data_IF_528358727935
#
_entry.id   IF_528358727935
#
_cell.length_a   1.000
_cell.length_b   1.000
_cell.length_c   1.000
_cell.angle_alpha   90.00
_cell.angle_beta   90.00
_cell.angle_gamma   90.00
#
_symmetry.space_group_name_H-M   'P 1'
#
loop_
_entity.id
_entity.type
_entity.pdbx_description
1 polymer ?
#
# COMPACT_ATOMS: atom_id res chain seq x y z
N UNK A 1 5.52 3.82 16.39
CA UNK A 1 6.57 4.40 14.91
C UNK A 1 5.76 4.83 13.68
N UNK A 2 5.63 5.29 12.95
CA UNK A 2 5.33 4.97 11.88
C UNK A 2 6.30 4.81 10.56
N UNK A 3 5.47 3.72 9.62
CA UNK A 3 6.22 3.17 8.40
C UNK A 3 5.69 4.00 7.13
N UNK A 4 6.75 4.27 6.54
CA UNK A 4 6.49 5.10 5.48
C UNK A 4 6.09 4.11 3.88
N UNK A 5 5.17 4.03 3.47
CA UNK A 5 5.12 3.07 2.17
C UNK A 5 4.05 4.03 1.27
N UNK A 6 4.68 3.61 -0.14
CA UNK A 6 3.57 3.83 -1.12
C UNK A 6 2.44 3.41 -1.72
N UNK A 7 1.28 4.14 -1.59
CA UNK A 7 -0.02 3.74 -2.01
C UNK A 7 -0.71 3.91 -3.55
N UNK A 8 -1.16 2.72 -3.89
CA UNK A 8 -1.97 2.97 -4.98
C UNK A 8 -3.22 3.77 -4.99
N UNK A 9 -3.19 5.24 -5.10
CA UNK A 9 -4.59 5.63 -4.81
C UNK A 9 -4.87 6.10 -5.68
N UNK A 10 -6.64 5.95 -5.73
CA UNK A 10 -7.75 6.05 -6.58
C UNK A 10 -8.31 7.30 -6.49
N UNK A 11 -7.74 8.02 -8.16
CA UNK A 11 -8.48 9.18 -7.90
C UNK A 11 -10.48 9.15 -7.99
N UNK A 12 -11.24 9.68 -7.05
CA UNK A 12 -12.39 9.57 -7.07
C UNK A 12 -12.81 10.87 -7.65
N UNK A 13 -12.50 11.76 -7.92
CA UNK A 13 -12.91 12.79 -8.17
C UNK A 13 -14.13 12.96 -9.48
N UNK A 14 -15.28 13.43 -9.74
CA UNK A 14 -16.17 13.09 -10.81
C UNK A 14 -15.52 13.68 -12.05
N UNK A 15 -14.80 14.21 -11.66
CA UNK A 15 -14.35 15.01 -13.25
C UNK A 15 -12.99 14.27 -14.00
N UNK A 16 -12.82 13.22 -13.55
CA UNK A 16 -11.27 12.25 -14.12
C UNK A 16 -11.70 11.50 -14.05
N UNK A 17 -11.23 10.61 -15.46
CA UNK A 17 -12.05 9.22 -15.50
C UNK A 17 -10.53 8.70 -14.93
N UNK A 18 -11.19 7.53 -13.55
CA UNK A 18 -10.53 6.63 -13.01
C UNK A 18 -8.72 6.44 -13.29
N UNK A 19 -8.59 7.85 -12.39
CA UNK A 19 -6.80 8.02 -12.56
C UNK A 19 -6.40 6.92 -11.23
N UNK A 20 -5.23 6.36 -11.78
CA UNK A 20 -4.79 5.92 -10.14
C UNK A 20 -3.70 6.97 -10.19
N UNK A 21 -3.05 7.13 -8.90
CA UNK A 21 -2.08 8.24 -8.44
C UNK A 21 -1.29 7.17 -7.43
N UNK A 22 0.51 7.77 -7.63
CA UNK A 22 1.17 7.34 -6.39
C UNK A 22 0.90 8.24 -5.27
N UNK A 23 0.98 8.00 -3.60
CA UNK A 23 1.33 9.37 -2.95
C UNK A 23 2.19 8.43 -1.92
N UNK A 24 2.37 9.03 -1.07
CA UNK A 24 3.28 8.25 0.38
C UNK A 24 2.26 8.28 1.15
N UNK A 25 2.28 7.38 2.02
CA UNK A 25 0.91 6.85 3.48
C UNK A 25 2.59 6.59 4.28
N UNK A 26 2.05 6.89 5.81
CA UNK A 26 2.28 6.55 6.74
C UNK A 26 1.54 5.88 7.61
N UNK A 27 1.56 4.37 7.75
CA UNK A 27 1.33 3.51 8.70
C UNK A 27 1.49 3.38 9.98
N UNK A 28 0.57 3.31 11.00
CA UNK A 28 0.66 2.54 12.24
C UNK A 28 0.84 1.19 12.37
N UNK A 29 2.02 0.31 12.07
CA UNK A 29 1.73 -1.00 12.30
C UNK A 29 0.41 -1.60 13.22
N UNK A 30 1.03 -0.75 14.84
CA UNK A 30 0.38 -1.62 15.94
C UNK A 30 -1.68 -2.15 14.84
N UNK A 31 -2.03 -1.01 13.90
CA UNK A 31 -2.73 -1.10 13.80
C UNK A 31 -3.36 -1.58 12.26
N UNK A 32 -2.30 -2.50 11.83
CA UNK A 32 -2.41 -3.34 10.51
C UNK A 32 -2.96 -4.41 10.97
N UNK A 33 -4.20 -4.85 10.83
CA UNK A 33 -5.00 -6.25 11.24
C UNK A 33 -4.74 -7.25 10.46
N UNK A 34 -4.66 -6.77 9.10
CA UNK A 34 -4.31 -8.18 7.88
C UNK A 34 -3.78 -7.37 6.37
N UNK A 35 -3.10 -8.04 6.24
CA UNK A 35 -1.85 -8.06 5.08
C UNK A 35 -2.21 -9.27 4.07
N UNK A 36 -2.79 -9.23 2.80
CA UNK A 36 -3.11 -9.92 2.03
C UNK A 36 -2.81 -9.19 -0.08
N UNK A 37 -2.36 -9.72 -0.72
CA UNK A 37 -2.30 -9.57 -1.91
C UNK A 37 -3.69 -8.78 -2.73
N UNK A 38 -3.17 -8.14 -3.34
CA UNK A 38 -4.07 -7.29 -4.77
C UNK A 38 -3.77 -8.13 -6.12
N UNK A 39 -4.45 -9.06 -6.21
CA UNK A 39 -3.85 -9.60 -7.88
C UNK A 39 -4.20 -8.53 -8.68
N UNK A 40 -6.16 -8.15 -8.73
CA UNK A 40 -6.48 -6.88 -9.18
C UNK A 40 -5.89 -5.34 -9.49
N UNK A 41 -5.06 -4.93 -8.60
CA UNK A 41 -4.32 -3.85 -9.09
C UNK A 41 -3.01 -5.11 -9.94
N UNK A 42 -2.45 -5.79 -9.41
CA UNK A 42 -1.34 -6.60 -10.32
C UNK A 42 -2.22 -6.65 -12.27
N UNK A 43 -3.08 -6.99 -12.47
CA UNK A 43 -3.85 -7.34 -13.88
C UNK A 43 -3.82 -5.94 -14.44
N UNK A 44 -4.37 -4.65 -13.33
CA UNK A 44 -4.57 -3.04 -13.58
C UNK A 44 -3.18 -2.65 -14.19
N UNK A 45 -2.20 -3.16 -13.44
CA UNK A 45 -0.67 -2.50 -13.77
C UNK A 45 0.27 -3.33 -15.33
N UNK A 46 -0.65 -4.38 -15.92
CA UNK A 46 -0.18 -5.17 -16.58
C UNK A 46 -0.44 -4.74 -17.65
N UNK A 47 -1.80 -3.88 -17.77
CA UNK A 47 -2.98 -3.48 -18.69
C UNK A 47 -2.42 -2.17 -18.54
N UNK A 48 -1.13 -1.64 -18.02
CA UNK A 48 -0.80 -0.21 -17.67
C UNK A 48 -1.95 0.79 -17.93
N UNK A 49 -2.96 0.62 -16.68
CA UNK A 49 -3.81 1.51 -16.05
C UNK A 49 -3.33 2.14 -14.89
N UNK A 50 -2.16 1.80 -14.48
CA UNK A 50 -1.52 2.30 -13.61
C UNK A 50 -0.33 3.15 -13.84
N UNK A 51 0.10 4.01 -13.13
CA UNK A 51 1.27 4.87 -13.30
C UNK A 51 2.31 4.25 -14.12
N UNK A 52 2.96 5.23 -15.33
CA UNK A 52 3.90 4.56 -16.10
C UNK A 52 5.03 4.37 -14.93
N UNK A 53 5.48 5.47 -13.84
CA UNK A 53 6.27 5.04 -13.30
C UNK A 53 6.76 3.28 -12.64
N UNK A 54 5.57 2.63 -12.74
CA UNK A 54 5.32 1.28 -11.78
C UNK A 54 6.04 0.10 -13.40
N UNK A 55 7.10 -0.39 -12.46
CA UNK A 55 6.95 -1.46 -13.21
C UNK A 55 5.73 -2.77 -13.44
N UNK A 56 6.29 -3.32 -14.58
CA UNK A 56 4.98 -4.15 -14.20
C UNK A 56 4.70 -5.26 -13.38
N UNK A 57 6.04 -5.85 -13.33
CA UNK A 57 6.20 -7.26 -12.55
C UNK A 57 6.12 -6.54 -10.79
N UNK A 58 5.64 -5.13 -10.73
CA UNK A 58 5.36 -4.84 -9.30
C UNK A 58 4.14 -5.83 -8.72
N UNK A 59 4.53 -6.38 -7.63
CA UNK A 59 3.29 -7.05 -6.67
C UNK A 59 2.59 -5.62 -5.85
N UNK A 60 1.47 -6.05 -5.45
CA UNK A 60 0.47 -5.12 -4.82
C UNK A 60 -0.12 -5.89 -3.37
N UNK A 61 0.13 -4.96 -2.19
CA UNK A 61 -0.04 -5.77 -1.21
C UNK A 61 -1.85 -4.65 -0.34
N UNK A 62 -2.60 -5.04 -0.30
CA UNK A 62 -3.91 -4.34 0.57
C UNK A 62 -3.76 -4.49 2.33
N UNK A 63 -3.25 -3.36 2.62
CA UNK A 63 -3.64 -3.38 3.80
C UNK A 63 -4.86 -3.07 4.80
N UNK A 64 -5.53 -3.81 5.39
CA UNK A 64 -6.62 -3.71 6.47
C UNK A 64 -6.07 -3.05 7.88
N UNK A 65 -6.66 -1.40 7.67
CA UNK A 65 -6.03 -0.83 9.16
C UNK A 65 -7.72 -0.65 9.88
N UNK A 66 -7.32 -1.08 11.22
CA UNK A 66 -8.58 -0.84 12.13
C UNK A 66 -8.12 0.60 12.48
N UNK A 67 -9.60 1.12 12.40
CA UNK A 67 -9.66 2.75 13.06
C UNK A 67 -11.04 2.89 13.97
N UNK A 68 -11.04 1.59 14.68
CA UNK A 68 -11.83 1.33 15.72
C UNK A 68 -13.14 0.99 15.22
N UNK A 69 -14.20 1.52 15.53
CA UNK A 69 -15.42 1.13 14.83
C UNK A 69 -15.70 0.52 12.89
N UNK A 70 -14.45 0.78 12.39
CA UNK A 70 -14.64 0.96 10.81
C UNK A 70 -13.20 0.79 11.00
N UNK A 71 -12.84 -0.80 9.45
CA UNK A 71 -12.14 -0.29 9.31
C UNK A 71 -11.47 0.07 7.70
N UNK A 72 -10.52 0.47 7.52
CA UNK A 72 -9.96 1.20 5.96
C UNK A 72 -9.16 0.54 5.38
N UNK A 73 -9.48 -0.15 4.28
CA UNK A 73 -7.91 -0.72 3.05
C UNK A 73 -7.84 0.49 2.50
N UNK A 74 -6.06 0.21 2.29
CA UNK A 74 -5.44 1.07 1.26
C UNK A 74 -4.35 -0.25 0.24
N UNK A 75 -4.35 -0.10 -0.37
CA UNK A 75 -3.00 -0.82 -1.83
C UNK A 75 -2.08 -0.03 -1.32
N UNK A 76 -0.62 -0.92 -1.09
CA UNK A 76 0.77 -0.19 -1.49
C UNK A 76 1.12 -1.54 -2.67
N UNK A 77 2.88 -0.59 -2.54
CA UNK A 77 3.03 -1.14 -3.62
C UNK A 77 4.37 -1.65 -2.71
N UNK A 78 4.40 -3.26 -3.31
CA UNK A 78 5.28 -4.36 -2.88
C UNK A 78 4.49 -5.81 -2.33
N UNK A 79 5.47 -6.79 -2.27
CA UNK A 79 5.00 -8.41 -1.79
C UNK A 79 4.80 -7.95 -0.68
N UNK A 80 3.73 -9.19 -0.35
CA UNK A 80 2.97 -8.96 1.18
C UNK A 80 3.81 -9.45 2.18
N UNK A 81 4.94 -10.05 1.97
CA UNK A 81 6.18 -10.68 2.53
C UNK A 81 7.10 -9.43 3.20
N UNK A 82 7.55 -8.76 2.07
CA UNK A 82 8.40 -7.23 2.21
C UNK A 82 7.30 -6.41 3.17
N UNK A 83 5.85 -6.16 2.99
CA UNK A 83 4.99 -5.26 3.22
C UNK A 83 5.17 -5.53 4.60
N UNK A 84 4.68 -6.93 5.10
CA UNK A 84 5.12 -7.82 6.73
C UNK A 84 6.27 -7.01 7.32
N UNK A 85 7.30 -8.01 6.41
CA UNK A 85 8.76 -7.41 7.16
C UNK A 85 8.95 -5.89 7.76
N UNK A 86 8.59 -4.96 6.75
CA UNK A 86 8.37 -3.03 6.79
C UNK A 86 7.88 -2.68 8.32
N UNK A 87 6.60 -3.74 8.58
CA UNK A 87 6.12 -3.61 9.14
C UNK A 87 6.44 -3.88 10.74
N UNK A 88 7.35 -5.18 10.96
CA UNK A 88 7.55 -5.61 12.48
C UNK A 88 8.97 -5.18 12.24
N UNK A 89 9.68 -4.41 11.47
CA UNK A 89 11.03 -3.91 11.60
C UNK A 89 10.59 -2.95 12.98
N UNK A 90 11.11 -3.13 14.26
CA UNK A 90 11.21 -2.74 15.39
C UNK A 90 12.91 -1.92 14.96
N UNK A 91 12.64 -0.61 14.49
CA UNK A 91 14.19 0.18 14.70
C UNK A 91 14.77 -0.13 16.42
N UNK A 92 15.97 -0.92 16.45
CA UNK A 92 17.16 -1.38 17.14
C UNK A 92 17.80 -0.26 16.70
N UNK A 93 17.19 1.14 17.21
CA UNK A 93 18.05 1.90 17.41
C UNK A 93 19.52 1.72 18.26
N UNK A 94 20.26 1.37 17.02
CA UNK A 94 21.60 1.46 18.00
C UNK A 94 22.33 2.05 18.78
N UNK A 95 22.15 2.32 20.04
CA UNK A 95 22.66 3.16 21.16
C UNK A 95 24.01 3.17 20.74
N UNK A 96 24.98 4.14 19.94
CA UNK A 96 26.43 4.75 19.89
C UNK A 96 26.51 5.36 21.35
#
# INVERSE_FOLDING_TARGET
MLIRLTEVHRNTSLTTKNEYMLREVFVNPEHVVMIREDARMQTLNEQSQLPSSLMKDHRFTKLTINRGQTGTEIVVVGAPDMVERSLNQKAQLLRG
#
